data_IF_132440199286
#
_entry.id   IF_132440199286
#
_cell.length_a   1.000
_cell.length_b   1.000
_cell.length_c   1.000
_cell.angle_alpha   90.00
_cell.angle_beta   90.00
_cell.angle_gamma   90.00
#
_symmetry.space_group_name_H-M   'P 1'
#
loop_
_entity.id
_entity.type
_entity.pdbx_description
1 polymer ?
#
# COMPACT_ATOMS: atom_id res chain seq x y z
N UNK A 1 -58.58 37.99 26.69
CA UNK A 1 -57.39 37.99 25.46
C UNK A 1 -55.97 38.06 25.25
N UNK A 2 -55.40 37.37 26.15
CA UNK A 2 -53.77 37.10 26.33
C UNK A 2 -53.49 35.22 26.40
N UNK A 3 -53.98 34.44 25.53
CA UNK A 3 -53.08 33.04 26.54
C UNK A 3 -53.19 31.86 25.03
N UNK A 4 -52.68 32.29 24.26
CA UNK A 4 -52.26 32.13 23.18
C UNK A 4 -51.04 32.25 21.93
N UNK A 5 -50.04 32.75 22.75
CA UNK A 5 -49.06 32.36 21.96
C UNK A 5 -47.60 32.40 22.78
N UNK A 6 -47.24 31.27 23.20
CA UNK A 6 -45.64 30.48 23.43
C UNK A 6 -46.16 29.21 22.99
N UNK A 7 -46.07 28.79 22.23
CA UNK A 7 -45.72 27.42 21.69
C UNK A 7 -45.08 27.06 20.38
N UNK A 8 -44.63 28.31 19.37
CA UNK A 8 -44.20 27.92 18.60
C UNK A 8 -42.50 29.01 18.16
N UNK A 9 -41.85 28.87 19.10
CA UNK A 9 -40.47 28.88 19.03
C UNK A 9 -39.64 27.67 19.77
N UNK A 10 -40.27 26.65 19.33
CA UNK A 10 -38.87 25.60 18.62
C UNK A 10 -39.45 24.50 17.79
N UNK A 11 -39.76 25.12 16.61
CA UNK A 11 -38.16 25.00 15.20
C UNK A 11 -37.18 25.19 15.51
N UNK A 12 -36.72 23.66 16.04
CA UNK A 12 -35.12 22.96 16.20
C UNK A 12 -34.76 23.30 14.84
N UNK A 13 -33.64 24.21 15.17
CA UNK A 13 -32.97 24.09 13.88
C UNK A 13 -32.17 22.96 13.14
N UNK A 14 -32.79 22.48 11.22
CA UNK A 14 -32.05 21.11 11.86
C UNK A 14 -30.41 21.61 11.69
N UNK A 15 -30.27 20.32 12.86
CA UNK A 15 -28.83 20.22 12.96
C UNK A 15 -28.56 19.16 11.71
N UNK A 16 -27.99 20.22 10.68
CA UNK A 16 -27.24 19.80 9.07
C UNK A 16 -25.96 19.32 9.80
N UNK A 17 -26.08 18.46 10.19
CA UNK A 17 -24.45 17.52 10.39
C UNK A 17 -23.63 17.77 9.77
N UNK A 18 -22.59 18.28 10.42
CA UNK A 18 -21.06 18.43 9.92
C UNK A 18 -20.75 17.07 8.56
N UNK A 19 -20.53 17.28 7.52
CA UNK A 19 -19.78 16.00 7.48
C UNK A 19 -18.40 16.13 7.48
N UNK A 20 -18.37 14.81 8.35
CA UNK A 20 -16.62 14.86 9.05
C UNK A 20 -16.05 14.94 8.09
N UNK A 21 -15.31 15.48 8.73
CA UNK A 21 -13.50 15.99 8.00
C UNK A 21 -12.98 14.61 7.24
N UNK A 22 -12.92 14.68 5.80
CA UNK A 22 -12.60 13.30 5.03
C UNK A 22 -12.91 13.66 3.63
N UNK A 23 -13.05 12.35 3.15
CA UNK A 23 -13.80 12.08 1.49
C UNK A 23 -14.86 11.67 2.05
N UNK A 24 -16.01 12.31 1.05
CA UNK A 24 -17.61 12.36 1.04
C UNK A 24 -17.72 11.46 0.57
N UNK A 25 -17.30 11.42 -1.16
CA UNK A 25 -17.76 10.97 -2.53
C UNK A 25 -16.33 10.49 -3.25
N UNK A 26 -16.19 9.40 -3.67
CA UNK A 26 -15.05 8.70 -4.85
C UNK A 26 -16.46 8.37 -5.82
N UNK A 27 -16.18 8.55 -7.44
CA UNK A 27 -17.33 8.62 -8.45
C UNK A 27 -16.22 8.00 -9.49
N UNK A 28 -14.74 7.83 -9.46
CA UNK A 28 -13.71 7.09 -10.31
C UNK A 28 -14.10 5.90 -10.56
N UNK A 29 -14.44 5.19 -9.56
CA UNK A 29 -14.34 3.70 -9.77
C UNK A 29 -13.28 3.04 -9.36
N UNK A 30 -11.61 3.93 -9.47
CA UNK A 30 -10.56 3.46 -9.42
C UNK A 30 -9.90 3.69 -8.05
N UNK A 31 -8.92 2.86 -8.13
CA UNK A 31 -8.23 2.85 -6.81
C UNK A 31 -7.31 4.31 -6.17
N UNK A 32 -8.02 4.88 -5.05
CA UNK A 32 -7.39 5.99 -4.59
C UNK A 32 -6.21 4.95 -3.75
N UNK A 33 -4.70 5.89 -4.52
CA UNK A 33 -3.42 5.41 -4.30
C UNK A 33 -2.68 6.32 -4.48
N UNK A 34 -2.41 7.46 -4.52
CA UNK A 34 -1.54 8.51 -4.65
C UNK A 34 -1.79 9.96 -3.86
N UNK A 35 -0.70 10.75 -3.07
CA UNK A 35 -1.16 11.25 -2.26
C UNK A 35 -1.89 12.73 -2.62
N UNK A 36 -2.85 13.42 -1.94
CA UNK A 36 -3.22 14.68 -2.09
C UNK A 36 -2.90 15.25 0.14
N UNK A 37 -2.85 16.70 -0.07
CA UNK A 37 -2.35 17.06 1.33
C UNK A 37 -3.08 18.64 1.16
N UNK A 38 -3.82 18.36 2.02
CA UNK A 38 -4.30 20.44 1.84
C UNK A 38 -4.06 20.71 3.07
N UNK A 39 -3.45 22.22 3.39
CA UNK A 39 -3.62 23.25 4.67
C UNK A 39 -4.96 23.78 4.34
N UNK A 40 -5.48 24.61 5.16
CA UNK A 40 -6.82 25.35 5.74
C UNK A 40 -6.31 26.52 6.48
N UNK A 41 -6.71 27.62 6.85
CA UNK A 41 -6.61 28.13 8.17
C UNK A 41 -7.82 27.44 9.09
N UNK A 42 -7.35 27.60 10.64
CA UNK A 42 -8.45 27.47 11.86
C UNK A 42 -9.72 28.00 11.05
N UNK A 43 -10.74 27.49 11.73
CA UNK A 43 -12.25 28.24 11.46
C UNK A 43 -12.50 28.67 10.09
N UNK A 44 -11.72 28.21 9.12
CA UNK A 44 -12.16 28.32 7.76
C UNK A 44 -12.11 26.90 7.06
N UNK A 45 -13.67 26.42 7.24
CA UNK A 45 -13.85 24.88 6.54
C UNK A 45 -13.84 24.78 4.72
N UNK A 46 -13.24 23.98 4.44
CA UNK A 46 -13.46 23.43 3.00
C UNK A 46 -14.26 22.68 2.28
N UNK A 47 -15.21 22.74 1.66
CA UNK A 47 -15.91 21.96 0.75
C UNK A 47 -14.66 22.23 -0.93
N UNK A 48 -14.31 20.47 -0.80
CA UNK A 48 -13.54 20.22 -1.59
C UNK A 48 -13.93 19.58 -2.89
N UNK A 49 -13.97 19.91 -4.19
CA UNK A 49 -14.53 19.07 -5.80
C UNK A 49 -13.09 19.06 -6.33
N UNK A 50 -12.76 17.78 -6.70
CA UNK A 50 -11.84 17.37 -7.47
C UNK A 50 -12.38 16.93 -9.09
N UNK A 51 -12.29 17.45 -10.20
CA UNK A 51 -13.08 17.29 -11.49
C UNK A 51 -11.96 16.52 -12.43
N UNK A 52 -12.31 15.61 -12.95
CA UNK A 52 -11.50 15.38 -14.04
C UNK A 52 -11.35 16.08 -15.21
N UNK A 53 -9.90 16.25 -15.57
CA UNK A 53 -9.54 18.06 -16.11
C UNK A 53 -10.09 18.02 -17.70
N UNK A 54 -10.10 16.36 -18.24
CA UNK A 54 -10.92 16.28 -19.61
C UNK A 54 -12.11 16.28 -20.31
N UNK A 55 -13.16 15.49 -18.85
CA UNK A 55 -14.63 15.48 -18.69
C UNK A 55 -15.50 16.56 -18.37
N UNK A 56 -14.22 17.14 -17.14
CA UNK A 56 -14.98 18.04 -16.28
C UNK A 56 -16.06 17.46 -15.22
N UNK A 57 -16.39 16.43 -15.37
CA UNK A 57 -16.98 15.66 -14.44
C UNK A 57 -16.47 15.24 -12.96
N UNK A 58 -17.36 15.37 -11.57
CA UNK A 58 -17.44 15.51 -10.35
C UNK A 58 -15.99 13.77 -10.46
N UNK A 59 -15.33 14.52 -9.73
CA UNK A 59 -14.38 12.72 -9.68
C UNK A 59 -14.56 12.45 -7.96
N UNK A 60 -14.36 13.66 -7.04
CA UNK A 60 -13.80 12.95 -5.94
C UNK A 60 -14.62 14.34 -5.32
N UNK A 61 -15.13 14.41 -3.88
CA UNK A 61 -15.76 15.04 -3.04
C UNK A 61 -15.24 15.19 -1.33
N UNK A 62 -14.67 16.08 -0.85
CA UNK A 62 -14.07 15.70 0.37
C UNK A 62 -14.87 17.27 1.29
N UNK A 63 -14.64 16.69 2.51
CA UNK A 63 -14.74 18.24 3.70
C UNK A 63 -13.80 17.71 4.78
N UNK A 64 -13.44 19.50 4.78
CA UNK A 64 -12.12 19.75 5.23
C UNK A 64 -12.36 20.46 6.36
N UNK A 65 -12.56 20.39 7.85
CA UNK A 65 -12.24 21.20 8.83
C UNK A 65 -10.99 22.40 8.61
N UNK A 66 -11.14 22.98 8.86
CA UNK A 66 -10.62 24.46 9.04
C UNK A 66 -9.37 24.08 10.00
N UNK A 67 -8.01 24.66 9.71
CA UNK A 67 -6.41 24.58 10.49
C UNK A 67 -6.17 22.83 11.00
N UNK A 68 -7.23 22.02 10.21
CA UNK A 68 -6.88 20.32 10.59
C UNK A 68 -6.55 20.15 9.22
N UNK A 69 -5.08 19.36 9.11
CA UNK A 69 -4.36 19.06 8.29
C UNK A 69 -4.97 17.56 7.75
N UNK A 70 -5.10 17.88 6.23
CA UNK A 70 -6.03 16.79 5.17
C UNK A 70 -5.25 16.17 4.69
N UNK A 71 -5.30 14.70 4.68
CA UNK A 71 -5.12 13.92 3.76
C UNK A 71 -5.87 12.84 3.54
N UNK A 72 -5.88 12.91 1.29
CA UNK A 72 -6.75 11.96 0.87
C UNK A 72 -5.58 11.64 -0.20
N UNK A 73 -5.91 9.51 -0.42
CA UNK A 73 -5.47 9.35 -1.40
C UNK A 73 -6.76 9.51 -2.90
N UNK A 74 -5.64 10.26 -4.10
CA UNK A 74 -6.60 10.59 -4.90
C UNK A 74 -6.40 9.30 -6.18
N UNK A 75 -6.73 8.78 -7.21
CA UNK A 75 -6.74 8.38 -8.30
C UNK A 75 -5.85 9.13 -9.38
N UNK A 76 -5.22 7.83 -10.01
CA UNK A 76 -4.32 8.45 -10.89
C UNK A 76 -5.45 8.75 -11.95
N UNK A 77 -4.45 10.71 -13.01
CA UNK A 77 -5.45 11.17 -13.10
C UNK A 77 -4.53 12.34 -13.46
N UNK A 78 -5.45 13.14 -14.28
CA UNK A 78 -5.38 15.00 -14.11
C UNK A 78 -6.69 15.38 -14.00
N UNK A 79 -6.48 16.53 -12.77
CA UNK A 79 -7.78 16.70 -12.24
C UNK A 79 -7.90 18.34 -11.49
N UNK A 80 -8.86 19.39 -11.91
CA UNK A 80 -8.69 20.37 -11.30
C UNK A 80 -9.56 20.29 -10.50
N UNK A 81 -8.69 21.41 -9.24
CA UNK A 81 -9.33 21.60 -8.21
C UNK A 81 -10.57 23.01 -7.52
N UNK A 82 -11.61 22.59 -7.34
CA UNK A 82 -12.48 23.59 -6.88
C UNK A 82 -12.85 23.55 -5.25
N UNK A 83 -12.66 24.60 -4.44
CA UNK A 83 -12.55 24.65 -3.34
C UNK A 83 -14.07 25.89 -2.92
N UNK A 84 -14.93 25.01 -2.51
CA UNK A 84 -16.14 26.30 -1.56
C UNK A 84 -15.45 26.40 -0.21
N UNK A 85 -15.10 27.49 0.37
CA UNK A 85 -14.76 27.70 1.84
C UNK A 85 -15.55 28.62 2.65
N UNK A 86 -15.89 28.51 4.06
CA UNK A 86 -16.57 29.38 4.88
C UNK A 86 -16.66 28.97 5.97
N UNK A 87 -17.10 29.46 7.36
CA UNK A 87 -17.56 29.42 8.32
C UNK A 87 -18.43 28.72 8.89
N UNK A 88 -19.74 28.24 8.27
CA UNK A 88 -21.04 27.63 9.00
C UNK A 88 -21.12 26.78 7.83
N UNK A 89 -21.16 25.41 7.69
CA UNK A 89 -21.42 24.50 6.73
C UNK A 89 -23.18 24.39 6.88
N UNK A 90 -23.93 24.77 5.95
CA UNK A 90 -25.43 24.69 5.62
C UNK A 90 -25.47 23.66 4.63
N UNK A 91 -24.38 22.44 4.42
CA UNK A 91 -25.17 21.29 3.10
C UNK A 91 -24.24 21.86 1.66
N UNK A 92 -24.50 20.41 0.68
CA UNK A 92 -23.84 20.32 -0.11
C UNK A 92 -24.75 21.75 -0.88
N UNK A 93 -25.94 21.85 -0.96
CA UNK A 93 -26.59 22.76 -1.90
C UNK A 93 -26.84 24.05 -1.45
N UNK A 94 -26.40 24.50 -0.13
CA UNK A 94 -26.11 25.99 0.12
C UNK A 94 -24.89 26.08 0.45
N UNK A 95 -23.99 25.15 0.74
CA UNK A 95 -22.19 25.05 1.01
C UNK A 95 -22.20 26.04 2.53
N UNK A 96 -21.57 27.40 2.57
CA UNK A 96 -21.62 27.82 3.56
C UNK A 96 -22.23 29.21 3.51
N UNK A 97 -23.04 29.02 2.95
CA UNK A 97 -23.93 30.09 2.93
C UNK A 97 -23.46 31.85 1.56
N UNK A 98 -24.32 32.47 1.94
CA UNK A 98 -23.55 33.74 1.07
C UNK A 98 -22.58 34.06 1.08
N UNK A 99 -21.79 33.87 2.29
CA UNK A 99 -20.41 34.59 2.38
C UNK A 99 -19.19 33.07 1.82
N UNK A 100 -20.08 32.22 1.15
CA UNK A 100 -19.17 31.18 0.58
C UNK A 100 -18.46 31.66 -0.34
N UNK A 101 -16.80 31.39 0.02
CA UNK A 101 -15.68 31.82 -0.80
C UNK A 101 -15.21 30.50 -1.97
N UNK A 102 -15.57 31.23 -3.17
CA UNK A 102 -14.79 30.14 -4.10
C UNK A 102 -13.56 30.68 -5.00
N UNK A 103 -12.54 29.37 -4.74
CA UNK A 103 -11.67 29.18 -5.07
C UNK A 103 -11.40 27.67 -6.46
N UNK A 104 -11.26 28.17 -7.48
CA UNK A 104 -10.13 26.88 -8.12
C UNK A 104 -8.66 27.71 -8.45
N UNK A 105 -8.16 26.30 -8.40
CA UNK A 105 -6.74 26.18 -8.36
C UNK A 105 -6.29 26.23 -10.25
N UNK A 106 -5.38 27.36 -10.77
CA UNK A 106 -5.63 27.44 -12.06
C UNK A 106 -5.17 26.26 -12.68
N UNK A 107 -3.92 25.79 -12.25
CA UNK A 107 -3.35 24.64 -12.69
C UNK A 107 -4.04 23.37 -12.19
N UNK A 108 -4.04 22.54 -13.24
CA UNK A 108 -4.61 21.09 -13.21
C UNK A 108 -3.37 20.44 -12.90
N UNK A 109 -3.90 19.44 -11.40
CA UNK A 109 -3.09 18.38 -10.90
C UNK A 109 -2.63 17.04 -11.44
N UNK A 110 -1.67 16.86 -11.83
CA UNK A 110 -1.37 15.42 -12.17
C UNK A 110 -0.89 14.37 -11.47
N UNK A 111 -1.75 13.52 -11.17
CA UNK A 111 -1.34 12.48 -10.23
C UNK A 111 -0.89 11.00 -10.88
N UNK A 112 -0.04 10.58 -10.64
CA UNK A 112 0.90 9.07 -11.34
C UNK A 112 1.15 8.57 -10.53
N UNK A 113 1.30 7.07 -11.04
CA UNK A 113 2.39 5.98 -10.77
C UNK A 113 3.15 5.88 -11.73
N UNK A 114 4.54 5.32 -10.72
CA UNK A 114 5.72 5.39 -11.81
C UNK A 114 6.47 3.82 -11.14
N UNK A 115 7.17 3.09 -11.71
CA UNK A 115 7.71 1.79 -10.85
C UNK A 115 8.13 2.00 -9.25
N UNK A 116 8.91 3.40 -9.42
CA UNK A 116 8.99 3.73 -7.72
C UNK A 116 8.62 4.87 -7.18
N UNK A 117 7.86 5.57 -7.53
CA UNK A 117 7.49 6.33 -7.09
C UNK A 117 5.73 6.99 -7.34
N UNK A 118 4.77 7.11 -6.46
CA UNK A 118 4.22 7.83 -6.55
C UNK A 118 3.93 9.10 -6.03
N UNK A 119 3.32 9.82 -7.58
CA UNK A 119 3.32 11.38 -7.41
C UNK A 119 1.99 11.89 -6.99
N UNK A 120 1.91 12.85 -6.22
CA UNK A 120 0.85 13.44 -5.76
C UNK A 120 0.96 15.04 -5.12
N UNK A 121 -0.05 16.08 -4.47
CA UNK A 121 0.28 17.46 -4.24
C UNK A 121 0.04 17.66 -2.98
N UNK A 122 0.85 18.94 -2.35
CA UNK A 122 0.14 19.08 -1.13
C UNK A 122 -0.33 20.82 -1.79
N UNK A 123 -1.32 21.02 -1.15
CA UNK A 123 -2.15 22.56 -1.54
C UNK A 123 -1.79 23.39 -0.63
N UNK A 124 -1.45 24.24 -0.36
CA UNK A 124 -1.36 25.52 0.76
C UNK A 124 -2.47 26.13 0.07
N UNK A 125 -3.91 26.68 0.78
CA UNK A 125 -5.31 27.14 1.00
C UNK A 125 -5.25 28.05 1.98
N UNK A 126 -4.40 28.28 2.73
CA UNK A 126 -3.91 29.42 3.97
C UNK A 126 -3.46 31.00 3.22
N UNK A 127 -3.01 30.70 1.61
CA UNK A 127 -2.40 31.97 1.07
C UNK A 127 -3.46 32.41 0.18
N UNK A 128 -4.66 31.25 -0.14
CA UNK A 128 -5.77 31.39 -1.37
C UNK A 128 -6.83 32.99 -1.07
N UNK A 129 -6.58 33.99 -1.63
CA UNK A 129 -7.49 34.63 -1.58
C UNK A 129 -7.96 35.38 -3.09
N UNK A 130 -8.55 36.43 -2.85
CA UNK A 130 -9.17 37.00 -4.53
C UNK A 130 -7.91 37.37 -5.10
N UNK A 131 -6.63 37.49 -4.55
CA UNK A 131 -5.13 38.47 -5.14
C UNK A 131 -4.10 37.31 -5.57
N UNK A 132 -4.06 36.44 -4.25
CA UNK A 132 -2.95 35.38 -4.07
C UNK A 132 -3.32 34.10 -4.76
N UNK A 133 -2.60 33.21 -5.35
CA UNK A 133 -2.69 31.69 -5.53
C UNK A 133 -2.62 31.17 -4.41
N UNK A 134 -2.75 29.87 -4.24
CA UNK A 134 -3.04 28.39 -3.66
C UNK A 134 -1.20 28.18 -3.79
N UNK A 135 -0.75 28.23 -2.66
CA UNK A 135 0.95 27.55 -2.74
C UNK A 135 0.98 25.51 -3.35
N UNK A 136 1.24 25.39 -4.32
CA UNK A 136 1.61 24.00 -4.70
C UNK A 136 2.33 23.47 -4.96
N UNK A 137 2.84 22.14 -4.34
CA UNK A 137 4.19 21.60 -4.05
C UNK A 137 3.98 20.07 -4.78
N UNK A 138 4.39 19.35 -5.43
CA UNK A 138 4.73 18.21 -6.06
C UNK A 138 5.18 17.65 -4.50
N UNK A 139 4.54 16.29 -4.75
CA UNK A 139 4.93 15.27 -3.30
C UNK A 139 4.94 14.50 -3.74
N UNK A 140 6.17 12.92 -3.80
CA UNK A 140 6.27 11.70 -3.81
C UNK A 140 6.72 10.62 -2.77
N UNK A 141 5.47 10.21 -3.02
CA UNK A 141 6.13 8.21 -1.73
C UNK A 141 7.25 7.45 -2.76
N UNK A 142 7.65 7.59 -2.46
CA UNK A 142 8.61 6.02 -2.82
C UNK A 142 8.05 4.79 -2.18
N UNK A 143 8.37 3.82 -3.64
CA UNK A 143 8.10 2.72 -3.42
C UNK A 143 9.25 1.51 -3.21
N UNK A 144 9.03 1.10 -2.22
CA UNK A 144 10.22 -0.30 -2.82
C UNK A 144 9.80 -1.50 -2.31
N UNK A 145 9.84 -2.36 -3.25
CA UNK A 145 9.25 -4.04 -3.03
C UNK A 145 10.23 -4.76 -1.51
N UNK A 146 9.84 -5.21 -0.79
CA UNK A 146 10.72 -5.77 0.40
C UNK A 146 10.09 -6.87 0.17
N UNK A 147 10.38 -8.43 -0.56
CA UNK A 147 9.90 -9.35 -0.76
C UNK A 147 9.69 -10.01 0.92
N UNK A 148 8.42 -10.33 1.23
CA UNK A 148 8.02 -10.64 2.77
C UNK A 148 8.75 -11.65 2.95
N UNK A 149 10.21 -11.90 4.50
CA UNK A 149 10.92 -12.92 4.61
C UNK A 149 10.02 -14.32 4.52
N UNK A 150 10.16 -15.13 3.47
CA UNK A 150 10.05 -16.73 2.93
C UNK A 150 9.59 -16.82 4.57
N UNK A 151 8.17 -17.22 4.64
CA UNK A 151 7.80 -17.80 5.87
C UNK A 151 8.83 -18.94 6.60
N UNK A 152 9.15 -18.46 8.10
CA UNK A 152 9.95 -19.00 8.38
C UNK A 152 9.35 -20.79 8.80
N UNK A 153 10.45 -21.49 8.06
CA UNK A 153 9.97 -22.70 8.35
C UNK A 153 10.02 -23.18 9.75
N UNK A 154 8.58 -23.80 10.40
CA UNK A 154 8.51 -24.03 11.77
C UNK A 154 9.98 -24.81 11.79
N UNK A 155 10.77 -24.70 12.74
CA UNK A 155 11.99 -25.22 13.32
C UNK A 155 11.59 -26.46 13.57
N UNK A 156 12.13 -27.60 12.63
CA UNK A 156 12.17 -28.96 12.91
C UNK A 156 11.27 -29.22 14.53
N UNK A 157 10.81 -29.79 15.26
CA UNK A 157 10.54 -30.07 16.23
C UNK A 157 12.14 -30.60 17.00
N UNK A 158 12.25 -30.33 17.44
CA UNK A 158 13.54 -30.92 18.30
C UNK A 158 13.19 -32.23 19.16
N UNK A 159 13.22 -33.35 18.25
CA UNK A 159 12.56 -34.29 19.11
C UNK A 159 13.35 -34.98 19.81
N UNK A 160 12.62 -34.68 21.08
CA UNK A 160 12.60 -35.89 22.04
C UNK A 160 11.58 -36.38 21.78
N UNK A 161 11.87 -37.58 20.52
CA UNK A 161 10.97 -38.04 20.37
C UNK A 161 11.91 -39.65 20.74
N UNK A 162 11.67 -40.36 21.41
CA UNK A 162 11.78 -42.08 21.77
C UNK A 162 11.91 -42.41 20.40
N UNK A 163 13.17 -43.03 19.81
CA UNK A 163 12.68 -43.25 18.61
C UNK A 163 11.30 -44.95 18.92
N UNK A 164 10.52 -44.37 18.18
CA UNK A 164 9.21 -45.61 17.53
C UNK A 164 9.38 -46.50 16.76
N UNK A 165 10.49 -46.36 15.73
CA UNK A 165 11.08 -47.33 15.48
C UNK A 165 11.44 -48.94 15.92
N UNK A 166 10.15 -49.98 15.86
CA UNK A 166 10.91 -50.87 16.49
C UNK A 166 12.32 -51.44 16.26
N UNK A 167 13.05 -51.73 17.39
CA UNK A 167 13.49 -52.34 17.01
C UNK A 167 14.02 -53.49 16.38
N UNK A 168 14.73 -53.13 15.22
CA UNK A 168 14.33 -54.45 14.08
C UNK A 168 15.95 -54.89 14.22
N UNK A 169 15.64 -56.63 15.02
CA UNK A 169 17.01 -57.12 15.32
C UNK A 169 17.60 -57.61 14.19
N UNK A 170 19.30 -56.57 14.46
CA UNK A 170 20.49 -56.94 13.19
C UNK A 170 20.10 -58.52 13.44
N UNK A 171 20.37 -58.98 12.10
CA UNK A 171 20.10 -60.29 11.67
C UNK A 171 18.68 -61.10 10.80
N UNK A 172 18.29 -60.27 10.06
CA UNK A 172 16.99 -60.64 8.85
C UNK A 172 18.08 -60.93 7.84
N UNK A 173 18.36 -62.48 7.40
CA UNK A 173 19.48 -62.50 5.98
C UNK A 173 18.58 -61.74 4.59
N UNK A 174 19.08 -60.79 4.17
CA UNK A 174 18.73 -60.15 2.84
C UNK A 174 18.22 -61.10 2.16
N UNK A 175 16.91 -61.48 1.82
CA UNK A 175 16.46 -62.34 0.34
C UNK A 175 17.72 -62.04 -0.51
N UNK A 176 18.17 -63.69 -1.05
CA UNK A 176 18.66 -63.24 -2.35
C UNK A 176 18.33 -62.45 -3.18
N UNK A 177 18.62 -61.44 -3.67
CA UNK A 177 18.16 -60.54 -4.42
C UNK A 177 18.16 -61.41 -6.42
N UNK A 178 17.28 -60.83 -7.05
CA UNK A 178 16.80 -61.17 -7.83
C UNK A 178 17.78 -62.32 -8.98
N UNK A 179 17.88 -63.16 -9.09
CA UNK A 179 18.77 -64.05 -9.83
C UNK A 179 18.61 -63.27 -11.39
N UNK A 180 19.47 -62.46 -12.17
CA UNK A 180 20.22 -61.78 -13.44
C UNK A 180 20.65 -62.75 -14.15
N UNK A 181 19.70 -63.73 -14.91
CA UNK A 181 20.54 -64.56 -15.94
C UNK A 181 21.57 -64.41 -16.75
N UNK A 182 21.83 -62.97 -17.00
CA UNK A 182 22.67 -62.67 -17.77
C UNK A 182 23.75 -62.45 -17.04
N UNK A 183 23.92 -62.56 -15.87
CA UNK A 183 25.20 -62.28 -15.16
C UNK A 183 25.99 -63.53 -14.14
N UNK A 184 25.09 -64.55 -14.41
CA UNK A 184 25.79 -65.55 -14.06
C UNK A 184 26.52 -66.45 -14.37
N UNK A 185 27.25 -65.50 -15.21
CA UNK A 185 27.88 -66.45 -16.46
C UNK A 185 29.23 -65.24 -16.36
N UNK A 186 29.62 -64.46 -15.66
CA UNK A 186 30.38 -63.19 -15.79
C UNK A 186 30.49 -62.93 -14.32
N UNK A 187 30.93 -63.56 -13.02
CA UNK A 187 30.93 -62.59 -11.98
C UNK A 187 31.58 -61.31 -11.71
N UNK A 188 32.78 -61.15 -12.75
CA UNK A 188 33.85 -60.35 -13.17
C UNK A 188 33.28 -58.79 -13.28
N UNK A 189 31.88 -58.84 -13.98
CA UNK A 189 31.55 -57.75 -14.30
C UNK A 189 30.92 -57.00 -13.06
N UNK A 190 29.94 -57.89 -12.35
CA UNK A 190 29.52 -57.33 -11.26
C UNK A 190 29.99 -56.37 -9.94
N UNK A 191 31.62 -56.48 -9.97
CA UNK A 191 32.67 -55.92 -9.00
C UNK A 191 33.06 -54.55 -9.72
N UNK A 192 32.81 -54.55 -11.09
CA UNK A 192 33.17 -53.13 -11.86
C UNK A 192 32.25 -51.85 -11.81
N UNK A 193 31.03 -52.59 -11.60
CA UNK A 193 29.68 -51.84 -11.70
C UNK A 193 29.47 -51.14 -10.20
N UNK A 194 30.00 -51.46 -9.13
CA UNK A 194 29.85 -51.36 -7.54
C UNK A 194 30.37 -50.28 -7.19
N UNK A 195 31.27 -49.47 -7.79
CA UNK A 195 31.52 -48.25 -7.46
C UNK A 195 31.86 -47.45 -8.40
N UNK A 196 30.53 -47.23 -9.32
CA UNK A 196 30.66 -46.13 -10.41
C UNK A 196 29.56 -45.33 -9.74
N UNK A 197 28.92 -45.25 -9.12
CA UNK A 197 28.17 -44.18 -8.17
C UNK A 197 28.66 -43.86 -7.33
N UNK A 198 29.51 -42.86 -6.63
CA UNK A 198 29.70 -42.58 -5.11
C UNK A 198 27.99 -42.16 -4.44
N UNK A 199 27.60 -43.06 -3.79
CA UNK A 199 26.81 -42.75 -3.01
C UNK A 199 27.05 -41.49 -2.24
N UNK A 200 26.82 -40.40 -2.57
CA UNK A 200 27.05 -39.19 -2.29
C UNK A 200 26.12 -38.80 -0.80
N UNK A 201 25.98 -39.32 0.37
CA UNK A 201 24.82 -39.33 1.04
C UNK A 201 24.10 -37.64 0.62
N UNK A 202 23.01 -37.70 0.89
CA UNK A 202 22.50 -36.36 0.60
C UNK A 202 23.06 -35.30 1.52
N UNK A 203 23.10 -35.17 3.01
CA UNK A 203 24.10 -34.31 3.58
C UNK A 203 25.29 -33.82 2.68
N UNK A 204 26.12 -34.15 2.71
CA UNK A 204 27.01 -33.87 1.84
C UNK A 204 26.79 -33.13 0.27
N UNK A 205 25.69 -33.58 -0.40
CA UNK A 205 25.20 -32.87 -1.81
C UNK A 205 24.74 -30.91 -0.87
N UNK A 206 24.38 -30.77 0.44
CA UNK A 206 24.20 -29.80 0.77
C UNK A 206 25.35 -28.95 1.41
N UNK A 207 26.25 -29.22 1.61
CA UNK A 207 27.85 -28.15 1.89
C UNK A 207 28.77 -28.19 0.50
N UNK A 208 28.09 -28.31 -0.42
CA UNK A 208 28.68 -27.47 -1.46
C UNK A 208 28.89 -25.76 -1.80
N UNK A 209 30.17 -25.22 -1.95
CA UNK A 209 29.50 -23.91 -1.35
C UNK A 209 29.54 -23.32 -3.27
N UNK A 210 28.00 -23.93 -4.07
CA UNK A 210 27.97 -23.38 -4.92
C UNK A 210 26.59 -23.37 -5.52
N UNK A 211 25.98 -22.39 -4.79
CA UNK A 211 24.78 -21.44 -5.39
C UNK A 211 24.93 -20.20 -5.10
N UNK A 212 25.65 -19.26 -5.99
CA UNK A 212 25.39 -17.93 -5.83
C UNK A 212 23.83 -17.59 -5.28
N UNK A 213 23.55 -17.45 -4.56
CA UNK A 213 22.73 -16.51 -4.05
C UNK A 213 23.40 -15.56 -3.84
N UNK A 214 23.05 -14.35 -4.67
CA UNK A 214 23.10 -13.44 -4.81
C UNK A 214 22.92 -12.74 -3.24
N UNK A 215 23.65 -12.62 -2.47
CA UNK A 215 23.51 -12.05 -0.92
C UNK A 215 22.91 -10.77 -1.95
N UNK A 216 21.13 -10.36 -0.96
CA UNK A 216 20.85 -8.93 -1.36
C UNK A 216 21.75 -8.18 -1.04
N UNK A 217 21.84 -6.73 -1.53
CA UNK A 217 22.98 -5.67 -1.29
C UNK A 217 22.91 -5.63 0.27
N UNK A 218 24.21 -5.68 1.00
CA UNK A 218 24.09 -5.30 2.54
C UNK A 218 23.07 -3.94 2.89
N UNK A 219 22.72 -4.23 3.89
CA UNK A 219 22.09 -3.18 4.68
C UNK A 219 22.41 -1.78 4.39
N UNK A 220 24.00 -1.17 4.22
CA UNK A 220 24.31 0.18 3.56
C UNK A 220 24.20 -0.17 1.99
N UNK A 221 24.32 -0.89 1.33
CA UNK A 221 23.92 -0.95 -0.10
C UNK A 221 22.49 -0.64 -0.29
N UNK A 222 21.90 -1.20 0.55
CA UNK A 222 20.19 -1.20 0.05
C UNK A 222 19.74 0.52 0.36
N UNK A 223 21.05 1.14 1.40
CA UNK A 223 20.43 2.41 2.21
C UNK A 223 20.93 3.15 1.04
N UNK A 224 22.03 2.94 0.52
CA UNK A 224 22.79 3.58 -0.95
C UNK A 224 22.01 3.55 -2.50
N UNK A 225 20.87 2.58 -2.37
CA UNK A 225 20.48 2.21 -3.56
C UNK A 225 19.24 3.01 -3.34
N UNK A 226 18.30 3.35 -1.88
CA UNK A 226 17.13 4.07 -1.80
C UNK A 226 17.62 5.17 -1.92
N UNK A 227 18.56 5.81 -1.68
CA UNK A 227 19.09 7.69 -2.01
C UNK A 227 19.05 7.51 -3.43
N UNK A 228 19.64 6.83 -4.13
CA UNK A 228 19.95 7.13 -5.85
C UNK A 228 18.90 6.96 -6.49
N UNK A 229 17.57 6.13 -5.74
CA UNK A 229 16.28 6.15 -6.68
C UNK A 229 15.25 6.35 -6.05
N UNK A 230 15.66 7.70 -5.31
CA UNK A 230 14.65 8.50 -4.42
C UNK A 230 15.13 10.20 -4.46
N UNK A 231 16.11 10.11 -4.76
CA UNK A 231 16.72 11.53 -4.95
C UNK A 231 16.15 12.36 -6.34
N UNK A 232 15.97 13.57 -5.71
CA UNK A 232 15.11 14.38 -7.13
C UNK A 232 16.51 14.47 -8.17
N UNK A 233 16.16 14.53 -9.44
CA UNK A 233 16.96 15.12 -10.46
C UNK A 233 16.87 16.29 -10.94
#
# INVERSE_FOLDING_TARGET
>A
MLRLALCLLLFGLPAWADPGHGLIKNRTGLPLTLPLQVKTDPGRDVYLVMRDAATTEIAVTAYIEGGRFFRLLMPPGTYTLHAAMGREWLGEDDLFGPETEFYTLPEALGFRAGMTRKRGHLIDLTLADEMAEAATRDIALCQYYEPAPAPERPAAPRDRAGSIAPEVPDGFPRPPGPRDPLLDGAPELGQHFGNTVPDIPLWQRLEAPDSRIVAGPDRDDRRVLRQRLCDPV
#
